data_IF_872264896186
#
_entry.id   IF_872264896186
#
_cell.length_a   1.000
_cell.length_b   1.000
_cell.length_c   1.000
_cell.angle_alpha   90.00
_cell.angle_beta   90.00
_cell.angle_gamma   90.00
#
_symmetry.space_group_name_H-M   'P 1'
#
loop_
_entity.id
_entity.type
_entity.pdbx_description
1 polymer ?
#
# COMPACT_ATOMS: atom_id res chain seq x y z
N UNK A 1 15.57 10.05 18.03
CA UNK A 1 17.54 8.79 17.02
C UNK A 1 17.25 9.71 15.95
N UNK A 2 18.63 10.21 15.71
CA UNK A 2 19.04 10.85 14.15
C UNK A 2 19.13 9.77 13.04
N UNK A 3 18.79 8.77 12.84
CA UNK A 3 19.31 7.86 11.58
C UNK A 3 19.89 9.15 10.62
N UNK A 4 21.33 9.18 10.86
CA UNK A 4 21.85 9.77 9.75
C UNK A 4 21.95 8.88 8.48
N UNK A 5 21.15 8.84 7.64
CA UNK A 5 21.36 8.29 6.24
C UNK A 5 22.37 9.04 5.64
N UNK A 6 23.49 7.40 5.59
CA UNK A 6 25.01 7.12 5.34
C UNK A 6 24.69 7.18 3.76
N UNK A 7 25.32 8.06 3.74
CA UNK A 7 24.85 8.08 2.22
C UNK A 7 25.78 7.67 1.38
N UNK A 8 25.38 6.40 0.66
CA UNK A 8 26.07 5.16 -0.04
C UNK A 8 27.43 6.06 -1.05
N UNK A 9 28.58 4.88 -0.51
CA UNK A 9 29.38 5.20 -1.59
C UNK A 9 29.68 5.35 -2.99
N UNK A 10 30.22 5.28 -3.69
CA UNK A 10 29.99 4.95 -5.32
C UNK A 10 30.41 3.84 -5.68
N UNK A 11 30.91 2.53 -4.27
CA UNK A 11 31.43 1.83 -4.51
C UNK A 11 30.10 0.43 -4.84
N UNK A 12 29.08 0.97 -3.38
CA UNK A 12 28.17 0.48 -3.05
C UNK A 12 27.14 0.82 -4.35
N UNK A 13 26.72 2.00 -5.25
CA UNK A 13 26.16 2.67 -6.03
C UNK A 13 26.50 1.49 -7.51
N UNK A 14 27.92 1.60 -7.53
CA UNK A 14 28.13 0.20 -8.55
C UNK A 14 28.02 -1.33 -8.37
N UNK A 15 27.47 -1.22 -7.05
CA UNK A 15 27.35 -2.94 -6.59
C UNK A 15 25.93 -2.86 -6.58
N UNK A 16 25.36 -1.95 -6.20
CA UNK A 16 23.73 -2.16 -6.53
C UNK A 16 23.07 -2.03 -7.95
N UNK A 17 23.86 -1.63 -8.72
CA UNK A 17 23.68 -1.77 -10.18
C UNK A 17 23.76 -3.37 -11.03
N UNK A 18 24.93 -3.95 -10.27
CA UNK A 18 25.43 -4.35 -10.84
C UNK A 18 24.73 -5.86 -10.11
N UNK A 19 23.95 -6.03 -8.88
CA UNK A 19 22.76 -6.71 -8.20
C UNK A 19 21.35 -6.74 -8.97
N UNK A 20 21.08 -5.24 -9.04
CA UNK A 20 20.28 -4.98 -9.60
C UNK A 20 19.50 -5.54 -10.98
N UNK A 21 20.63 -5.77 -11.95
CA UNK A 21 20.54 -6.32 -13.38
C UNK A 21 20.44 -7.45 -13.45
N UNK A 22 21.23 -8.44 -12.55
CA UNK A 22 21.50 -9.37 -12.12
C UNK A 22 20.03 -10.34 -11.45
N UNK A 23 19.87 -9.59 -10.95
CA UNK A 23 18.51 -10.48 -9.70
C UNK A 23 17.48 -10.04 -10.23
N UNK A 24 17.23 -8.81 -10.65
CA UNK A 24 15.71 -7.90 -10.63
C UNK A 24 15.21 -9.16 -11.56
N UNK A 25 15.23 -9.64 -12.70
CA UNK A 25 14.60 -10.65 -13.46
C UNK A 25 13.70 -11.95 -12.43
N UNK A 26 15.12 -12.52 -11.47
CA UNK A 26 14.77 -13.32 -10.68
C UNK A 26 13.73 -13.03 -9.41
N UNK A 27 13.55 -11.95 -8.86
CA UNK A 27 12.76 -11.78 -8.04
C UNK A 27 11.46 -11.27 -8.69
N UNK A 28 11.77 -10.93 -9.53
CA UNK A 28 10.14 -10.30 -10.77
C UNK A 28 9.32 -11.69 -10.74
N UNK A 29 10.12 -12.70 -11.39
CA UNK A 29 9.96 -14.05 -11.63
C UNK A 29 9.09 -14.63 -10.51
N UNK A 30 10.03 -14.82 -9.10
CA UNK A 30 9.42 -15.50 -7.97
C UNK A 30 7.74 -14.81 -7.76
N UNK A 31 8.19 -13.40 -7.68
CA UNK A 31 7.04 -12.51 -7.35
C UNK A 31 5.60 -12.56 -7.90
N UNK A 32 6.13 -13.12 -9.96
CA UNK A 32 4.44 -13.32 -10.59
C UNK A 32 3.97 -14.60 -10.29
N UNK A 33 5.20 -15.82 -10.10
CA UNK A 33 5.03 -17.30 -9.66
C UNK A 33 4.28 -16.93 -8.15
N UNK A 34 4.38 -16.23 -7.23
CA UNK A 34 3.46 -16.55 -5.99
C UNK A 34 1.88 -15.42 -6.20
N UNK A 35 1.60 -15.00 -7.23
CA UNK A 35 0.53 -14.45 -7.41
C UNK A 35 0.37 -12.75 -7.01
N UNK A 36 1.73 -11.94 -6.55
CA UNK A 36 1.45 -10.72 -6.28
C UNK A 36 0.92 -10.29 -7.21
N UNK A 37 -0.16 -8.76 -6.97
CA UNK A 37 -0.80 -7.90 -7.76
C UNK A 37 0.00 -7.31 -8.65
N UNK A 38 0.86 -6.18 -7.93
CA UNK A 38 1.94 -5.19 -8.36
C UNK A 38 3.34 -6.32 -8.41
N UNK A 39 3.89 -7.11 -9.26
CA UNK A 39 5.22 -7.66 -9.24
C UNK A 39 6.05 -6.52 -9.81
N UNK A 40 6.34 -5.94 -10.36
CA UNK A 40 7.15 -5.02 -10.51
C UNK A 40 7.54 -3.95 -9.17
N UNK A 41 6.57 -3.68 -9.02
CA UNK A 41 6.41 -2.56 -8.27
C UNK A 41 7.32 -3.15 -6.90
N UNK A 42 6.46 -4.27 -6.70
CA UNK A 42 7.14 -4.58 -5.13
C UNK A 42 8.47 -5.09 -5.65
N UNK A 43 9.02 -5.12 -6.71
CA UNK A 43 10.10 -5.48 -6.81
C UNK A 43 11.32 -4.36 -6.99
N UNK A 44 10.82 -3.46 -7.22
CA UNK A 44 10.92 -1.94 -6.76
C UNK A 44 11.58 -1.53 -5.35
N UNK A 45 10.64 -1.99 -4.32
CA UNK A 45 10.71 -2.07 -3.05
C UNK A 45 11.70 -2.84 -2.77
N UNK A 46 11.83 -3.60 -3.13
CA UNK A 46 12.89 -5.16 -2.46
C UNK A 46 14.33 -4.63 -2.88
N UNK A 47 14.48 -3.60 -3.84
CA UNK A 47 16.04 -3.40 -3.99
C UNK A 47 16.14 -2.09 -3.44
N UNK A 48 15.19 -1.15 -3.57
CA UNK A 48 14.60 0.45 -2.58
C UNK A 48 15.39 0.27 -1.03
N UNK A 49 14.55 -1.14 -0.54
CA UNK A 49 15.30 -1.35 0.69
C UNK A 49 16.85 -2.42 1.22
N UNK A 50 16.66 -2.51 -0.24
CA UNK A 50 18.77 -3.61 -0.41
C UNK A 50 19.58 -2.13 0.01
N UNK A 51 19.24 -1.11 -0.79
CA UNK A 51 20.13 -0.04 -1.26
C UNK A 51 21.19 0.08 0.03
N UNK A 52 20.31 0.55 1.30
CA UNK A 52 20.77 0.97 2.41
C UNK A 52 22.06 -0.02 3.15
N UNK A 53 21.08 -1.10 3.19
CA UNK A 53 22.02 -2.63 3.94
C UNK A 53 23.37 -2.51 3.12
N UNK A 54 23.53 -2.42 2.27
CA UNK A 54 24.66 -2.89 1.04
C UNK A 54 25.67 -2.64 1.85
N UNK A 55 26.32 -1.74 2.43
CA UNK A 55 27.73 -1.69 3.02
C UNK A 55 27.66 -2.98 3.91
N UNK A 56 26.85 -2.77 4.93
CA UNK A 56 27.02 -4.38 5.62
C UNK A 56 26.75 -5.94 5.23
N UNK A 57 26.74 -6.02 4.14
CA UNK A 57 26.60 -7.34 3.44
C UNK A 57 27.55 -8.05 3.42
N UNK A 58 27.45 -9.26 4.07
CA UNK A 58 29.19 -10.15 4.22
C UNK A 58 28.66 -10.90 2.91
N UNK A 59 29.91 -11.41 2.40
CA UNK A 59 29.81 -12.63 1.35
C UNK A 59 29.61 -12.37 0.03
N UNK A 60 29.88 -11.17 -0.21
CA UNK A 60 29.84 -10.46 -2.17
C UNK A 60 28.11 -11.08 -2.05
N UNK A 61 28.34 -10.72 -3.79
CA UNK A 61 27.26 -11.05 -4.58
C UNK A 61 26.22 -12.14 -4.21
N UNK A 62 27.29 -13.33 -3.44
CA UNK A 62 26.08 -14.42 -2.83
C UNK A 62 25.49 -13.79 -1.75
N UNK A 63 26.04 -12.85 -0.48
CA UNK A 63 25.33 -12.39 0.67
C UNK A 63 24.16 -11.82 0.05
N UNK A 64 24.44 -10.87 -1.30
CA UNK A 64 23.28 -9.97 -1.56
C UNK A 64 22.22 -10.69 -1.88
N UNK A 65 22.35 -11.79 -3.05
CA UNK A 65 21.30 -12.42 -3.41
C UNK A 65 20.55 -13.02 -2.28
N UNK A 66 21.44 -13.49 -1.47
CA UNK A 66 20.51 -14.08 0.07
C UNK A 66 19.56 -13.08 0.65
N UNK A 67 20.43 -11.86 0.33
CA UNK A 67 19.28 -10.83 1.54
C UNK A 67 18.41 -10.56 0.53
N UNK A 68 18.83 -10.41 -0.67
CA UNK A 68 17.49 -9.99 -2.16
C UNK A 68 16.43 -10.88 -1.36
N UNK A 69 16.57 -11.44 -1.52
CA UNK A 69 15.26 -12.85 -1.49
C UNK A 69 14.87 -13.20 -0.31
N UNK A 70 15.61 -12.69 0.88
CA UNK A 70 15.04 -12.56 1.82
C UNK A 70 13.94 -11.48 2.15
N UNK A 71 14.20 -10.65 2.02
CA UNK A 71 13.58 -8.80 1.72
C UNK A 71 12.58 -9.57 0.52
N UNK A 72 12.09 -9.74 -0.59
CA UNK A 72 11.56 -10.22 -1.43
C UNK A 72 10.02 -11.17 -0.79
N UNK A 73 10.57 -12.27 0.18
CA UNK A 73 9.43 -12.99 0.78
C UNK A 73 9.18 -12.55 1.97
N UNK A 74 9.80 -11.66 2.72
CA UNK A 74 9.12 -10.73 3.95
C UNK A 74 8.21 -9.40 3.40
N UNK A 75 8.36 -8.83 2.17
CA UNK A 75 7.58 -8.06 1.22
C UNK A 75 6.67 -8.53 0.87
N UNK A 76 6.55 -9.84 0.06
CA UNK A 76 5.20 -10.61 -0.16
C UNK A 76 4.41 -11.11 1.08
N UNK A 77 5.15 -11.52 2.32
CA UNK A 77 4.63 -12.24 3.41
C UNK A 77 3.46 -10.80 4.04
N UNK A 78 4.37 -9.41 4.21
CA UNK A 78 3.47 -8.45 4.18
C UNK A 78 2.22 -7.70 3.67
N UNK A 79 2.21 -8.19 2.17
CA UNK A 79 1.24 -7.82 0.98
C UNK A 79 0.48 -8.46 1.15
N UNK A 80 0.52 -10.49 1.31
CA UNK A 80 -0.24 -11.30 1.61
C UNK A 80 -0.88 -11.27 2.61
N UNK A 81 -0.68 -11.01 3.65
CA UNK A 81 -1.26 -10.18 5.53
C UNK A 81 -1.85 -9.17 5.19
N UNK A 82 -1.52 -8.37 4.25
CA UNK A 82 -2.30 -6.93 3.85
C UNK A 82 -3.80 -7.55 3.20
N UNK A 83 -3.39 -8.36 2.32
CA UNK A 83 -4.92 -8.73 1.72
C UNK A 83 -5.93 -9.48 2.73
N UNK A 84 -5.09 -10.25 3.79
CA UNK A 84 -6.12 -11.26 4.30
C UNK A 84 -6.70 -10.02 5.24
N UNK A 85 -6.00 -8.93 5.31
CA UNK A 85 -7.14 -8.58 6.70
C UNK A 85 -7.87 -7.52 6.17
N UNK A 86 -7.99 -6.95 4.86
CA UNK A 86 -8.57 -5.83 4.32
C UNK A 86 -10.42 -6.92 4.65
N UNK A 87 -10.42 -5.54 5.29
CA UNK A 87 -12.32 -5.79 5.77
C UNK A 87 -12.90 -5.53 4.06
N UNK A 88 -13.54 -6.84 3.94
CA UNK A 88 -14.71 -6.72 2.55
C UNK A 88 -15.35 -5.98 2.40
N UNK A 89 -14.90 -4.76 1.16
CA UNK A 89 -15.81 -3.98 1.21
C UNK A 89 -17.03 -4.25 0.77
N UNK A 90 -17.65 -3.89 1.27
CA UNK A 90 -19.16 -4.12 1.41
C UNK A 90 -19.74 -2.80 0.41
N UNK A 91 -20.11 -2.87 -0.47
CA UNK A 91 -20.67 -1.74 -0.77
C UNK A 91 -21.72 -0.77 0.22
N UNK A 92 -21.36 0.20 0.35
CA UNK A 92 -22.54 1.11 1.36
C UNK A 92 -23.75 1.43 0.04
N UNK A 93 -24.95 0.47 0.70
CA UNK A 93 -26.25 1.24 0.10
C UNK A 93 -26.44 1.96 1.60
N UNK A 94 -27.04 3.61 1.09
CA UNK A 94 -27.54 4.13 2.10
C UNK A 94 -28.94 4.14 2.48
N UNK A 95 -29.37 3.17 1.56
CA UNK A 95 -30.91 2.47 2.09
C UNK A 95 -30.65 1.34 3.01
N UNK A 96 -30.12 0.77 2.95
CA UNK A 96 -30.00 -0.29 4.00
C UNK A 96 -29.10 0.14 5.79
N UNK A 97 -28.68 1.28 5.32
CA UNK A 97 -27.96 1.74 6.41
C UNK A 97 -29.08 2.61 7.59
N UNK A 98 -28.95 1.40 8.92
CA UNK A 98 -30.17 1.36 9.87
C UNK A 98 -29.76 2.47 10.80
N UNK A 99 -28.49 3.67 10.57
CA UNK A 99 -28.00 4.32 11.30
C UNK A 99 -28.93 5.93 10.27
N UNK A 100 -29.38 6.01 9.21
CA UNK A 100 -29.93 6.83 8.25
C UNK A 100 -31.05 7.20 9.32
N UNK A 101 -31.07 8.70 8.55
CA UNK A 101 -32.27 9.73 9.67
C UNK A 101 -32.98 10.21 8.60
N UNK A 102 -34.04 10.46 8.43
CA UNK A 102 -35.04 12.03 7.82
C UNK A 102 -34.14 13.32 7.23
N UNK A 103 -33.71 13.44 6.72
CA UNK A 103 -32.78 14.92 5.68
C UNK A 103 -34.34 16.04 6.94
N UNK A 104 -33.07 17.05 7.38
CA UNK A 104 -34.16 18.63 7.71
C UNK A 104 -34.82 19.07 6.22
N UNK A 105 -34.36 18.51 5.04
CA UNK A 105 -34.81 19.00 3.86
C UNK A 105 -36.90 18.48 3.24
N UNK A 106 -35.72 17.32 3.54
CA UNK A 106 -36.23 16.13 3.52
C UNK A 106 -38.40 16.21 4.03
N UNK A 107 -37.81 16.72 5.34
CA UNK A 107 -38.99 17.07 6.02
C UNK A 107 -39.57 18.54 6.33
N UNK A 108 -38.90 19.03 5.87
CA UNK A 108 -39.70 20.55 5.56
C UNK A 108 -40.40 20.16 4.30
N UNK A 109 -40.29 19.52 3.19
CA UNK A 109 -40.86 19.77 1.83
C UNK A 109 -41.95 18.31 2.07
N UNK A 110 -42.23 17.52 3.28
CA UNK A 110 -42.77 16.65 3.54
C UNK A 110 -44.20 17.09 4.36
N UNK A 111 -43.35 18.83 4.85
CA UNK A 111 -44.49 19.46 5.68
C UNK A 111 -44.97 20.48 4.56
N UNK A 112 -44.34 20.99 3.81
CA UNK A 112 -44.45 21.60 2.32
C UNK A 112 -46.11 21.09 2.02
N UNK A 113 -46.06 19.72 1.63
CA UNK A 113 -46.64 19.06 0.51
C UNK A 113 -47.91 19.05 1.20
N UNK A 114 -47.88 19.08 2.85
CA UNK A 114 -48.98 18.86 3.79
C UNK A 114 -49.98 20.26 4.02
N UNK A 115 -48.98 21.11 3.29
CA UNK A 115 -49.88 22.77 3.27
C UNK A 115 -49.67 23.81 4.83
N UNK A 116 -48.86 24.35 4.87
CA UNK A 116 -48.71 25.60 5.88
C UNK A 116 -47.41 26.24 6.02
N UNK A 117 -46.25 25.97 5.17
CA UNK A 117 -45.12 26.70 5.50
C UNK A 117 -44.92 28.62 5.99
N UNK A 118 -46.46 29.08 5.08
CA UNK A 118 -46.83 30.47 5.06
C UNK A 118 -47.01 31.12 6.91
N UNK A 119 -47.21 29.99 7.49
CA UNK A 119 -47.48 30.40 8.58
C UNK A 119 -46.45 30.47 9.64
N UNK A 120 -45.21 30.03 9.13
CA UNK A 120 -44.05 30.07 10.12
C UNK A 120 -42.67 31.30 9.50
N UNK A 121 -43.38 31.59 8.64
CA UNK A 121 -41.88 33.09 8.34
C UNK A 121 -42.65 34.06 8.88
N UNK A 122 -43.78 34.49 9.52
CA UNK A 122 -44.21 35.69 9.59
C UNK A 122 -44.49 36.19 11.28
N UNK A 123 -43.45 35.97 12.12
CA UNK A 123 -42.99 35.89 13.22
C UNK A 123 -41.84 36.56 13.33
#
# INVERSE_FOLDING_TARGET
>A
MRHGANRPGPTEESTFCVAYRELAPGVLSYLRARGVEDPEGLTQEVFLALFPRLGDVRGGMKGIKSLVFCIAHARYVDEHRRRLAAPPTTGYDPAEDPRRSTSAEDQLLAVEASGNVKALLND
#
